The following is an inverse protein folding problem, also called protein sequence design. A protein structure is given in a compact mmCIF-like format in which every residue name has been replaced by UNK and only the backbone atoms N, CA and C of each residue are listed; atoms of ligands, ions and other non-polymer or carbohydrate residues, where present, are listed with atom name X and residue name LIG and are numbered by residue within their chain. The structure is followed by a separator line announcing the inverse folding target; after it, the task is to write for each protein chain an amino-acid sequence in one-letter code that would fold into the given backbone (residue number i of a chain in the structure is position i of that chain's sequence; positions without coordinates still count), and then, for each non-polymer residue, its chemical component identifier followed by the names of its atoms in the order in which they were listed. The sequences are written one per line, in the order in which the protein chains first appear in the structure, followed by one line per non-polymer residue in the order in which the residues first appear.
data_IF_568393092215
#
_entry.id   IF_568393092215
#
_cell.length_a   1.000
_cell.length_b   1.000
_cell.length_c   1.000
_cell.angle_alpha   90.00
_cell.angle_beta   90.00
_cell.angle_gamma   90.00
#
_symmetry.space_group_name_H-M   'P 1'
#
loop_
_entity.id
_entity.type
_entity.pdbx_description
1 polymer ?
#
# COMPACT_ATOMS: atom_id res chain seq x y z
N UNK A 1 13.61 29.25 -1.25
CA UNK A 1 14.72 28.39 -0.74
C UNK A 1 14.21 27.06 -1.61
N UNK A 2 15.17 26.48 -2.37
CA UNK A 2 15.04 25.05 -2.88
C UNK A 2 15.15 24.32 -2.13
N UNK A 3 14.30 22.98 -1.56
CA UNK A 3 14.83 21.87 -0.74
C UNK A 3 15.46 21.52 -2.15
N UNK A 4 17.15 21.29 -2.05
CA UNK A 4 17.80 20.08 -2.31
C UNK A 4 18.13 19.15 -1.75
N UNK A 5 17.03 18.26 -2.16
CA UNK A 5 17.49 16.63 -1.50
C UNK A 5 18.87 16.39 -1.99
N UNK A 6 19.74 16.28 -1.02
CA UNK A 6 21.19 16.07 -1.30
C UNK A 6 21.18 14.38 -1.68
N UNK A 7 21.49 13.87 -2.32
CA UNK A 7 21.31 12.11 -2.31
C UNK A 7 22.95 11.98 -2.14
N UNK A 8 22.97 11.27 -1.44
CA UNK A 8 24.30 10.86 -0.53
C UNK A 8 24.93 10.01 -1.43
N UNK A 9 26.14 11.00 -2.03
CA UNK A 9 27.18 11.00 -2.87
C UNK A 9 28.09 9.74 -2.67
N UNK A 10 27.64 8.92 -2.11
CA UNK A 10 28.11 6.78 -2.40
C UNK A 10 27.33 6.29 -1.63
N UNK A 11 26.41 5.98 -2.01
CA UNK A 11 25.44 4.35 -2.11
C UNK A 11 25.38 4.00 -3.52
N UNK A 12 27.16 3.13 -3.68
CA UNK A 12 27.38 1.86 -4.34
C UNK A 12 26.10 0.97 -4.50
N UNK A 13 25.16 0.69 -5.09
CA UNK A 13 24.82 -0.52 -4.89
C UNK A 13 25.91 -1.72 -5.51
N UNK A 14 25.86 -2.78 -4.86
CA UNK A 14 26.98 -4.05 -5.59
C UNK A 14 26.22 -4.40 -7.00
N UNK A 15 27.21 -4.68 -7.90
CA UNK A 15 26.73 -5.25 -8.97
C UNK A 15 25.98 -6.39 -9.08
N UNK A 16 25.87 -7.46 -7.96
CA UNK A 16 24.59 -8.19 -7.88
C UNK A 16 23.32 -7.49 -7.72
N UNK A 17 23.27 -6.48 -7.28
CA UNK A 17 22.08 -5.82 -6.83
C UNK A 17 21.59 -4.75 -8.39
N UNK A 18 22.58 -4.81 -8.77
CA UNK A 18 22.89 -3.87 -9.83
C UNK A 18 22.11 -4.48 -11.38
N UNK A 19 22.66 -5.34 -11.59
CA UNK A 19 21.96 -6.81 -12.18
C UNK A 19 20.30 -6.96 -12.06
N UNK A 20 20.37 -7.50 -10.31
CA UNK A 20 19.03 -7.56 -10.22
C UNK A 20 17.74 -6.13 -11.03
N UNK A 21 18.27 -5.21 -10.35
CA UNK A 21 17.43 -4.26 -10.80
C UNK A 21 17.42 -3.92 -12.46
N UNK A 22 18.02 -3.77 -12.89
CA UNK A 22 18.24 -3.86 -14.70
C UNK A 22 17.60 -4.74 -15.36
N UNK A 23 17.24 -6.21 -14.83
CA UNK A 23 16.68 -7.26 -15.38
C UNK A 23 15.22 -7.60 -14.99
N UNK A 24 14.98 -6.28 -13.97
CA UNK A 24 13.32 -6.22 -13.57
C UNK A 24 12.60 -5.37 -15.14
N UNK A 25 11.33 -6.22 -15.42
CA UNK A 25 10.48 -6.26 -15.90
C UNK A 25 9.10 -5.61 -15.49
N UNK A 26 8.79 -3.92 -15.34
CA UNK A 26 7.92 -3.66 -15.24
C UNK A 26 6.76 -3.93 -16.38
N UNK A 27 5.15 -4.57 -16.06
CA UNK A 27 4.21 -4.39 -16.59
C UNK A 27 2.88 -4.79 -15.85
N UNK A 28 2.39 -4.71 -16.36
CA UNK A 28 1.18 -4.26 -16.08
C UNK A 28 0.78 -6.18 -14.98
N UNK A 29 1.46 -6.93 -15.64
CA UNK A 29 1.73 -8.13 -14.34
C UNK A 29 2.26 -8.76 -13.81
N UNK A 30 4.01 -7.65 -13.82
CA UNK A 30 5.02 -8.21 -13.39
C UNK A 30 5.44 -6.16 -12.69
N UNK A 31 6.20 -6.42 -11.58
CA UNK A 31 6.45 -7.69 -10.71
C UNK A 31 5.17 -8.01 -9.89
N UNK A 32 4.51 -8.79 -10.43
CA UNK A 32 2.96 -9.28 -9.37
C UNK A 32 1.92 -8.24 -10.08
N UNK A 33 0.72 -8.74 -9.86
CA UNK A 33 -0.30 -8.00 -10.20
C UNK A 33 -0.49 -6.92 -9.78
N UNK A 34 0.11 -5.75 -9.38
CA UNK A 34 -0.09 -4.43 -8.53
C UNK A 34 -0.50 -3.19 -9.62
N UNK A 35 -0.19 -3.37 -10.34
CA UNK A 35 -0.42 -2.13 -11.34
C UNK A 35 -2.41 -2.57 -11.75
N UNK A 36 -1.83 -3.55 -12.65
CA UNK A 36 -3.47 -4.24 -13.30
C UNK A 36 -4.56 -3.93 -11.95
N UNK A 37 -4.23 -4.49 -10.49
CA UNK A 37 -4.90 -4.20 -9.78
C UNK A 37 -5.79 -3.19 -9.19
N UNK A 38 -4.49 -2.16 -9.61
CA UNK A 38 -4.58 -1.03 -8.94
C UNK A 38 -5.61 -0.43 -10.24
N UNK A 39 -5.32 -0.47 -11.38
CA UNK A 39 -6.35 0.53 -12.63
C UNK A 39 -7.58 -0.26 -12.39
N UNK A 40 -7.48 -1.57 -11.55
CA UNK A 40 -9.14 -2.26 -11.48
C UNK A 40 -9.58 -1.35 -10.17
N UNK A 41 -8.86 -1.44 -9.35
CA UNK A 41 -9.58 -0.57 -8.09
C UNK A 41 -10.05 1.26 -8.84
N UNK A 42 -8.86 1.63 -9.59
CA UNK A 42 -9.52 3.29 -9.68
C UNK A 42 -10.96 3.13 -10.89
N UNK A 43 -10.88 2.11 -11.54
CA UNK A 43 -12.27 2.04 -12.18
C UNK A 43 -13.29 1.69 -11.52
N UNK A 44 -13.23 0.79 -10.73
CA UNK A 44 -14.48 0.30 -9.06
C UNK A 44 -14.60 1.82 -8.61
N UNK A 45 -14.03 2.30 -8.40
CA UNK A 45 -14.04 3.91 -7.98
C UNK A 45 -15.14 4.93 -8.50
N UNK A 46 -14.70 4.64 -9.73
CA UNK A 46 -15.48 5.74 -11.31
C UNK A 46 -15.67 7.17 -10.45
N UNK A 47 -16.38 7.36 -11.35
CA UNK A 47 -16.88 9.44 -11.22
C UNK A 47 -17.36 9.27 -10.40
N UNK A 48 -18.85 8.02 -10.00
CA UNK A 48 -19.75 8.65 -8.75
C UNK A 48 -18.57 8.49 -7.08
N UNK A 49 -17.62 8.18 -7.44
CA UNK A 49 -16.74 7.35 -6.27
C UNK A 49 -17.33 6.31 -5.73
N UNK A 50 -16.63 5.54 -4.44
CA UNK A 50 -17.39 4.87 -3.71
C UNK A 50 -17.22 4.63 -2.57
N UNK A 51 -18.56 4.35 -1.36
CA UNK A 51 -19.61 4.79 -0.46
C UNK A 51 -17.93 4.43 0.76
N UNK A 52 -17.75 5.08 1.37
CA UNK A 52 -16.89 4.60 3.27
C UNK A 52 -18.13 4.24 4.18
N UNK A 53 -17.40 4.01 5.16
CA UNK A 53 -17.84 3.36 6.90
C UNK A 53 -17.69 4.85 7.53
N UNK A 54 -18.45 5.24 8.07
CA UNK A 54 -18.46 6.74 8.72
C UNK A 54 -17.05 6.38 9.91
N UNK A 55 -17.07 5.50 10.68
CA UNK A 55 -16.20 5.82 11.49
C UNK A 55 -14.52 5.26 11.19
N UNK A 56 -14.41 4.79 10.17
CA UNK A 56 -13.16 4.36 9.76
C UNK A 56 -12.58 4.81 8.33
N UNK A 57 -13.50 5.30 7.44
CA UNK A 57 -13.52 5.76 6.23
C UNK A 57 -13.35 4.73 5.12
N UNK A 58 -13.32 3.15 5.54
CA UNK A 58 -12.89 2.44 4.91
C UNK A 58 -14.38 1.33 4.18
N UNK A 59 -13.90 0.81 2.74
CA UNK A 59 -14.76 0.45 2.08
C UNK A 59 -16.02 -0.24 2.73
N UNK A 60 -17.14 -0.05 2.32
CA UNK A 60 -18.33 -0.44 2.62
C UNK A 60 -18.52 -2.15 2.31
N UNK A 61 -18.71 -2.88 3.05
CA UNK A 61 -18.77 -4.27 3.16
C UNK A 61 -19.18 -4.84 1.72
N UNK A 62 -20.52 -3.80 1.54
CA UNK A 62 -20.89 -4.41 -0.09
C UNK A 62 -19.97 -3.83 -1.31
N UNK A 63 -19.23 -3.58 -1.25
CA UNK A 63 -18.03 -3.05 -2.05
C UNK A 63 -16.90 -3.98 -2.07
N UNK A 64 -17.01 -4.40 -0.89
CA UNK A 64 -15.68 -5.52 -0.44
C UNK A 64 -15.46 -7.12 -1.43
N UNK A 65 -16.82 -7.40 -1.50
CA UNK A 65 -16.94 -8.50 -2.06
C UNK A 65 -16.96 -8.32 -3.49
N UNK A 66 -17.54 -7.55 -4.08
CA UNK A 66 -17.49 -7.40 -5.79
C UNK A 66 -16.15 -6.73 -6.11
N UNK A 67 -15.40 -5.67 -5.50
CA UNK A 67 -13.91 -5.14 -5.99
C UNK A 67 -12.91 -6.73 -5.87
N UNK A 68 -13.35 -7.73 -4.98
CA UNK A 68 -12.41 -8.98 -4.58
C UNK A 68 -12.46 -9.78 -6.08
N UNK A 69 -14.03 -10.00 -6.42
CA UNK A 69 -13.95 -10.32 -7.63
C UNK A 69 -13.65 -10.46 -9.19
N UNK A 70 -13.22 -8.79 -8.96
CA UNK A 70 -12.62 -8.32 -10.24
C UNK A 70 -11.02 -8.43 -10.32
N UNK A 71 -10.35 -8.53 -9.08
CA UNK A 71 -9.27 -8.43 -9.35
C UNK A 71 -8.18 -9.86 -9.53
N UNK A 72 -7.32 -9.82 -10.04
CA UNK A 72 -6.70 -10.80 -10.69
C UNK A 72 -6.44 -12.01 -9.67
N UNK A 73 -6.12 -11.86 -8.27
CA UNK A 73 -6.32 -13.08 -7.70
C UNK A 73 -7.19 -13.26 -6.62
N UNK A 74 -8.69 -13.34 -6.94
CA UNK A 74 -10.03 -13.12 -5.95
C UNK A 74 -9.08 -13.87 -4.78
N UNK A 75 -9.74 -13.50 -3.15
CA UNK A 75 -9.40 -14.25 -2.13
C UNK A 75 -11.00 -14.68 -1.60
N UNK A 76 -10.69 -16.21 -1.39
CA UNK A 76 -12.04 -16.73 -0.83
C UNK A 76 -11.88 -16.56 0.42
N UNK A 77 -12.83 -15.90 1.17
CA UNK A 77 -13.33 -15.48 2.52
C UNK A 77 -13.90 -16.15 3.37
N UNK A 78 -13.88 -17.26 4.34
CA UNK A 78 -14.92 -17.99 4.81
C UNK A 78 -15.75 -17.18 5.81
N UNK A 79 -15.34 -15.69 6.48
CA UNK A 79 -15.81 -15.08 7.48
C UNK A 79 -17.52 -14.81 6.88
N UNK A 80 -18.34 -14.66 7.61
CA UNK A 80 -19.85 -14.25 7.73
C UNK A 80 -20.09 -12.80 7.01
N UNK A 81 -18.64 -11.97 8.01
CA UNK A 81 -18.75 -10.79 7.88
C UNK A 81 -17.21 -10.06 7.56
N UNK A 82 -16.54 -10.56 6.03
CA UNK A 82 -15.23 -10.28 6.03
C UNK A 82 -15.42 -8.35 5.59
N UNK A 83 -14.64 -7.80 7.08
CA UNK A 83 -14.08 -6.45 7.07
C UNK A 83 -12.92 -6.17 6.07
N UNK A 84 -12.66 -4.79 5.68
CA UNK A 84 -11.24 -5.07 5.02
C UNK A 84 -10.18 -5.16 5.01
N UNK A 85 -9.72 -5.38 6.85
CA UNK A 85 -8.39 -6.10 7.02
C UNK A 85 -8.63 -7.55 6.40
N UNK A 86 -9.46 -8.28 6.31
CA UNK A 86 -9.74 -9.91 5.34
C UNK A 86 -9.20 -9.74 4.27
N UNK A 87 -9.26 -9.03 3.74
CA UNK A 87 -8.66 -8.37 2.07
C UNK A 87 -7.78 -8.07 2.17
N UNK A 88 -6.22 -8.71 2.13
CA UNK A 88 -4.67 -7.85 2.29
C UNK A 88 -4.21 -7.16 1.30
N UNK A 89 -4.74 -7.72 0.06
CA UNK A 89 -4.61 -6.98 -1.74
C UNK A 89 -5.38 -5.84 -1.47
N UNK A 90 -6.79 -5.96 -1.35
CA UNK A 90 -7.40 -4.83 -1.35
C UNK A 90 -6.96 -3.59 0.07
N UNK A 91 -6.89 -3.80 0.90
CA UNK A 91 -6.05 -3.03 1.70
C UNK A 91 -4.90 -2.49 1.38
N UNK A 92 -3.82 -3.03 1.17
CA UNK A 92 -2.82 -2.50 0.30
C UNK A 92 -3.11 -1.90 -0.73
N UNK A 93 -4.17 -2.03 -1.98
CA UNK A 93 -4.37 -1.17 -2.86
C UNK A 93 -5.23 0.43 -2.26
N UNK A 94 -5.98 0.30 -1.48
CA UNK A 94 -6.73 1.62 -0.57
C UNK A 94 -5.85 2.17 0.21
N UNK A 95 -5.00 1.66 0.61
CA UNK A 95 -3.69 2.51 1.13
C UNK A 95 -3.29 3.06 -0.09
N UNK A 96 -2.84 2.26 -1.25
CA UNK A 96 -1.97 2.85 -2.28
C UNK A 96 -2.48 4.24 -3.40
N UNK A 97 -3.82 3.82 -2.91
CA UNK A 97 -4.94 4.51 -3.81
C UNK A 97 -5.07 6.11 -2.69
N UNK A 98 -5.42 5.93 -1.70
CA UNK A 98 -4.66 7.22 -0.69
C UNK A 98 -3.68 7.88 -0.34
N UNK A 99 -2.61 7.50 -0.25
CA UNK A 99 -1.01 7.87 0.06
C UNK A 99 -0.69 8.12 -1.24
N UNK A 100 -0.94 8.13 -2.71
CA UNK A 100 -0.44 8.73 -3.53
C UNK A 100 -1.29 9.82 -3.83
N UNK A 101 -2.35 10.16 -3.61
CA UNK A 101 -3.37 11.18 -3.92
C UNK A 101 -4.44 11.10 -4.74
N UNK A 102 -4.20 10.46 -5.70
CA UNK A 102 -4.92 9.46 -6.17
C UNK A 102 -6.80 9.60 -6.13
N UNK A 103 -6.92 9.33 -5.35
CA UNK A 103 -8.25 9.54 -4.56
C UNK A 103 -8.42 10.16 -3.15
N UNK A 104 -9.47 10.65 -2.76
CA UNK A 104 -9.47 11.97 -1.09
C UNK A 104 -10.83 11.41 -0.88
N UNK A 105 -10.55 11.34 0.44
CA UNK A 105 -12.44 11.34 0.88
C UNK A 105 -13.04 12.63 1.02
N UNK A 106 -14.27 12.63 0.48
CA UNK A 106 -15.28 13.17 0.44
C UNK A 106 -16.57 13.13 1.49
N UNK A 107 -17.44 14.05 1.88
CA UNK A 107 -18.43 13.75 2.49
C UNK A 107 -18.19 13.90 3.77
N UNK A 108 -19.22 13.68 4.78
CA UNK A 108 -19.26 13.78 5.91
C UNK A 108 -20.41 12.74 6.39
N UNK A 109 -20.30 11.75 7.44
CA UNK A 109 -21.22 10.69 7.78
C UNK A 109 -21.81 9.85 7.12
N UNK A 110 -22.91 9.28 6.81
CA UNK A 110 -23.44 8.22 5.63
C UNK A 110 -23.22 8.91 4.12
N UNK A 111 -23.04 10.07 3.77
CA UNK A 111 -22.78 10.34 2.57
C UNK A 111 -21.09 10.05 2.25
N UNK A 112 -20.21 10.02 3.44
CA UNK A 112 -18.91 9.86 2.80
C UNK A 112 -18.23 8.73 1.76
N UNK A 113 -17.69 9.47 0.57
CA UNK A 113 -17.15 8.55 -0.17
C UNK A 113 -15.21 8.40 -0.65
N UNK A 114 -14.91 7.32 -1.04
CA UNK A 114 -13.82 7.51 -1.57
C UNK A 114 -14.19 8.32 -3.54
N UNK A 115 -13.50 9.22 -3.30
CA UNK A 115 -13.70 9.84 -5.17
C UNK A 115 -12.15 10.04 -5.60
N UNK A 116 -11.74 9.81 -6.73
CA UNK A 116 -10.78 10.08 -7.90
C UNK A 116 -10.61 11.85 -8.09
N UNK A 117 -9.63 11.92 -7.52
CA UNK A 117 -8.98 13.18 -8.11
C UNK A 117 -8.58 13.62 -9.36
N UNK A 118 -9.27 14.07 -10.52
CA UNK A 118 -9.73 14.31 -11.66
C UNK A 118 -8.10 14.73 -12.34
N UNK A 119 -7.24 15.96 -11.58
CA UNK A 119 -6.15 16.42 -12.29
C UNK A 119 -4.96 15.18 -12.63
N UNK A 120 -4.87 14.35 -10.93
CA UNK A 120 -3.92 14.01 -10.59
C UNK A 120 -4.17 12.48 -11.19
N UNK A 121 -5.63 11.86 -11.41
CA UNK A 121 -5.59 10.87 -12.25
C UNK A 121 -5.79 10.86 -13.92
N UNK A 122 -5.76 12.23 -14.41
CA UNK A 122 -4.92 12.52 -15.88
C UNK A 122 -3.74 12.67 -15.68
N UNK A 123 -2.57 13.10 -14.89
CA UNK A 123 -1.10 12.71 -14.47
C UNK A 123 -0.84 11.62 -14.70
N UNK A 124 -1.74 10.75 -13.67
CA UNK A 124 -0.95 9.15 -13.61
C UNK A 124 -1.33 8.51 -15.27
N UNK A 125 -2.34 8.51 -15.41
CA UNK A 125 -2.72 8.20 -17.06
C UNK A 125 -1.32 8.60 -18.16
N UNK A 126 -0.59 9.44 -17.90
CA UNK A 126 0.45 10.04 -18.42
C UNK A 126 1.64 9.63 -18.31
N UNK A 127 1.87 8.50 -17.16
CA UNK A 127 3.07 8.18 -16.76
C UNK A 127 2.82 6.67 -17.78
N UNK A 128 4.11 6.35 -17.97
CA UNK A 128 4.08 4.70 -18.38
C UNK A 128 4.42 3.70 -17.17
N UNK A 129 4.91 2.03 -17.48
CA UNK A 129 4.55 1.71 -16.44
C UNK A 129 5.19 1.27 -15.31
N UNK A 130 6.40 1.73 -15.73
CA UNK A 130 7.85 1.93 -14.97
C UNK A 130 7.57 2.89 -13.58
N UNK A 131 6.97 4.30 -14.21
CA UNK A 131 6.91 4.86 -13.17
C UNK A 131 5.71 5.11 -12.65
N UNK A 132 4.40 5.01 -12.95
CA UNK A 132 3.70 4.27 -12.41
C UNK A 132 3.73 3.00 -10.84
N UNK A 133 4.61 2.34 -11.70
CA UNK A 133 4.75 1.05 -9.80
C UNK A 133 5.91 2.19 -9.56
N UNK A 134 6.85 2.88 -9.66
CA UNK A 134 7.58 3.32 -8.69
C UNK A 134 7.16 4.23 -7.77
N UNK A 135 5.93 5.11 -8.56
CA UNK A 135 5.08 6.31 -7.82
C UNK A 135 4.54 5.76 -6.64
N UNK A 136 3.56 4.48 -6.95
CA UNK A 136 3.02 3.43 -6.18
C UNK A 136 4.12 3.25 -4.81
N UNK A 137 5.06 2.48 -5.19
CA UNK A 137 6.47 2.42 -4.50
C UNK A 137 7.03 3.32 -3.46
N UNK A 138 6.94 4.83 -4.20
CA UNK A 138 7.22 6.06 -3.21
C UNK A 138 6.06 6.38 -2.25
N UNK A 139 4.69 6.21 -2.92
CA UNK A 139 3.77 6.97 -1.57
C UNK A 139 3.27 5.41 -0.98
N UNK A 140 3.73 4.40 -1.34
CA UNK A 140 3.65 3.70 0.02
C UNK A 140 5.01 3.91 1.27
N UNK A 141 6.31 3.91 0.25
CA UNK A 141 7.18 4.05 1.60
C UNK A 141 7.36 5.29 2.34
N UNK A 142 6.90 6.82 1.75
CA UNK A 142 7.22 8.21 2.20
C UNK A 142 5.45 8.59 2.56
N UNK A 143 4.20 7.83 2.41
CA UNK A 143 2.90 8.63 2.37
C UNK A 143 1.71 7.57 3.18
N UNK A 144 2.51 6.35 2.52
CA UNK A 144 1.71 5.02 3.74
C UNK A 144 1.95 5.21 5.32
N UNK A 145 0.93 5.27 6.02
CA UNK A 145 0.40 5.33 6.88
C UNK A 145 -1.21 4.56 7.43
N UNK A 146 -0.59 3.84 8.75
CA UNK A 146 -1.10 2.95 9.39
C UNK A 146 -3.18 3.68 9.59
N UNK A 147 -3.08 4.98 9.85
CA UNK A 147 -4.47 5.37 9.92
C UNK A 147 -5.37 5.41 8.86
N UNK A 148 -4.55 5.70 7.69
CA UNK A 148 -5.12 5.35 6.19
C UNK A 148 -6.08 3.86 6.12
N UNK A 149 -5.43 2.80 6.91
CA UNK A 149 -6.58 1.74 7.11
C UNK A 149 -7.14 1.57 8.29
N UNK A 150 -7.31 2.77 8.62
CA UNK A 150 -8.37 3.08 10.08
C UNK A 150 -7.51 2.43 11.77
N UNK A 151 -6.39 2.19 11.28
CA UNK A 151 -5.65 2.07 12.63
C UNK A 151 -5.44 2.91 13.40
N UNK A 152 -5.19 2.59 14.78
CA UNK A 152 -4.78 4.01 15.43
C UNK A 152 -3.21 4.32 15.25
N UNK A 153 -2.71 5.61 15.67
CA UNK A 153 -2.19 6.49 15.38
C UNK A 153 -1.20 5.47 16.90
N UNK A 154 -0.26 5.28 16.57
CA UNK A 154 1.01 4.77 16.90
C UNK A 154 2.02 5.93 17.12
N UNK A 155 1.88 6.03 19.01
CA UNK A 155 2.91 6.97 19.38
C UNK A 155 4.48 7.56 18.98
N UNK A 156 4.46 7.06 17.64
CA UNK A 156 5.98 6.86 17.58
C UNK A 156 5.99 7.17 15.80
N UNK A 157 7.25 6.88 15.27
CA UNK A 157 7.54 7.25 13.64
C UNK A 157 6.85 6.14 13.05
N UNK A 158 5.51 6.29 12.71
CA UNK A 158 4.40 5.71 11.40
C UNK A 158 5.00 6.26 9.79
N UNK A 159 6.23 5.99 10.10
CA UNK A 159 6.76 6.31 8.79
C UNK A 159 6.55 5.11 8.21
N UNK A 160 6.24 4.20 6.92
CA UNK A 160 6.76 3.28 6.86
C UNK A 160 8.19 3.02 6.42
N UNK A 161 8.84 3.96 5.91
CA UNK A 161 10.26 3.51 5.67
C UNK A 161 11.06 3.57 6.57
N UNK A 162 10.78 4.02 8.12
CA UNK A 162 11.59 4.11 9.22
C UNK A 162 11.47 2.92 9.76
N UNK A 163 10.26 2.25 9.80
CA UNK A 163 9.67 0.66 10.29
C UNK A 163 10.45 0.05 9.16
N UNK A 164 10.64 -0.16 8.02
CA UNK A 164 10.99 -1.22 7.66
C UNK A 164 12.96 -0.81 7.62
N UNK A 165 13.35 0.47 7.76
CA UNK A 165 15.05 0.69 7.58
C UNK A 165 15.17 -0.46 9.32
N UNK A 166 14.53 0.35 10.44
CA UNK A 166 14.40 -0.83 11.64
C UNK A 166 14.71 -2.18 11.91
N UNK A 167 13.95 -2.59 10.92
CA UNK A 167 13.58 -3.93 10.89
C UNK A 167 14.57 -4.61 10.18
N UNK A 168 15.32 -4.02 8.85
CA UNK A 168 16.12 -4.44 7.90
C UNK A 168 17.77 -4.87 8.80
N UNK A 169 18.26 -3.68 9.26
CA UNK A 169 18.86 -3.27 10.12
C UNK A 169 19.52 -4.22 11.09
N UNK A 170 18.53 -4.37 11.81
CA UNK A 170 18.07 -5.94 12.60
C UNK A 170 18.03 -7.23 12.54
N UNK A 171 18.24 -7.54 10.98
CA UNK A 171 17.84 -8.82 10.53
C UNK A 171 19.38 -9.30 10.42
N UNK A 172 20.00 -10.12 11.12
CA UNK A 172 21.52 -10.88 11.33
C UNK A 172 21.59 -11.77 9.39
N UNK A 173 23.14 -11.46 9.14
CA UNK A 173 23.81 -11.78 8.06
C UNK A 173 23.19 -13.20 7.72
N UNK A 174 23.35 -13.69 8.22
CA UNK A 174 23.05 -15.31 8.04
C UNK A 174 21.29 -15.42 8.28
N UNK A 175 20.53 -14.35 8.18
CA UNK A 175 19.01 -14.51 8.51
C UNK A 175 18.32 -14.64 9.21
N UNK A 176 17.26 -14.14 10.03
CA UNK A 176 16.36 -14.67 11.20
C UNK A 176 15.23 -15.74 10.78
N UNK A 177 15.44 -16.81 11.65
CA UNK A 177 14.39 -17.94 11.80
C UNK A 177 13.45 -17.55 12.46
N UNK A 178 12.00 -17.95 11.42
CA UNK A 178 10.84 -17.19 12.17
C UNK A 178 10.15 -18.00 12.46
N UNK A 179 10.05 -19.52 12.21
CA UNK A 179 9.24 -20.47 12.72
C UNK A 179 9.75 -21.04 13.63
N UNK A 180 9.33 -21.45 14.75
CA UNK A 180 9.90 -21.94 16.30
C UNK A 180 10.60 -21.31 17.30
N UNK A 181 10.97 -19.61 16.98
CA UNK A 181 11.60 -18.35 17.98
C UNK A 181 10.76 -18.40 18.23
N UNK A 182 9.96 -18.28 19.37
CA UNK A 182 8.65 -17.12 20.22
C UNK A 182 9.27 -15.42 20.49
N UNK A 183 10.64 -15.62 21.17
CA UNK A 183 11.09 -14.24 20.75
C UNK A 183 11.07 -13.30 19.39
N UNK A 184 11.41 -14.10 18.11
CA UNK A 184 11.38 -13.50 16.98
C UNK A 184 10.20 -13.49 16.41
N UNK A 185 9.16 -14.43 16.63
CA UNK A 185 8.10 -14.48 16.18
C UNK A 185 7.00 -13.19 16.91
N UNK A 186 7.23 -13.08 18.55
CA UNK A 186 7.59 -11.98 19.07
C UNK A 186 7.32 -10.56 18.53
N UNK A 187 8.97 -10.19 18.09
CA UNK A 187 9.55 -9.34 17.84
C UNK A 187 9.08 -8.78 16.72
N UNK A 188 8.24 -9.88 15.94
CA UNK A 188 7.58 -9.40 14.51
C UNK A 188 6.73 -9.13 14.72
N UNK A 189 5.80 -9.73 15.99
CA UNK A 189 4.40 -9.08 16.33
C UNK A 189 4.38 -7.80 16.29
N UNK A 190 5.46 -7.55 16.64
CA UNK A 190 5.38 -6.29 17.70
C UNK A 190 5.67 -4.84 16.77
N UNK A 191 6.85 -4.82 15.97
CA UNK A 191 6.84 -4.59 14.99
C UNK A 191 6.07 -4.49 13.51
N UNK A 192 5.40 -5.48 13.23
CA UNK A 192 4.33 -4.98 11.97
C UNK A 192 2.77 -5.27 12.57
N UNK A 193 2.52 -6.03 13.70
CA UNK A 193 1.19 -6.48 13.75
C UNK A 193 0.75 -6.04 15.06
N UNK A 194 0.65 -5.41 16.03
CA UNK A 194 0.38 -4.68 17.09
C UNK A 194 -1.04 -3.64 16.99
N UNK A 195 -1.68 -4.44 16.31
CA UNK A 195 -3.10 -4.12 16.32
C UNK A 195 -4.19 -4.22 17.20
N UNK A 196 -3.81 -3.64 18.88
CA UNK A 196 -5.23 -4.18 19.65
C UNK A 196 -5.97 -2.81 19.72
#
# INVERSE_FOLDING_TARGET
MGNVVDFPKNTSLSFKYQKILQKQVINEDSPGSVLRDFETFLKFIGPKGCKLTNKTSLLALKSLGELNSQLTRPLKIGLKRPMQKAYPHINGLYLLVRASGLARVEGVGAKKRLVLDSDIHNSWKKLNLTERYFTLAESWLIRGKSEILGEYKHSGMDFTIAVLKNFFEKIPSKGLKLAGDSRTEDHIHLTFLKSR
#
